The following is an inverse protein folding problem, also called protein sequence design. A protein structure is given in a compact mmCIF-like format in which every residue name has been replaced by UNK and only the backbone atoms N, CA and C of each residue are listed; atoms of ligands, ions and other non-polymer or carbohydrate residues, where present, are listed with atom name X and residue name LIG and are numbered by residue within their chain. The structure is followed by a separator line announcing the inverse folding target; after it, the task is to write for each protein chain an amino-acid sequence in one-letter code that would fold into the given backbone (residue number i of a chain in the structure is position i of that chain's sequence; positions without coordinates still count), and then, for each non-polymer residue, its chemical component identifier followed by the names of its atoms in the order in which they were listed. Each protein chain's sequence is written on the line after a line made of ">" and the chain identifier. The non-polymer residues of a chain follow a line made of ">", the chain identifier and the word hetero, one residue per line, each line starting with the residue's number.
data_IF_146614017338
#
_entry.id   IF_146614017338
#
_cell.length_a   1.000
_cell.length_b   1.000
_cell.length_c   1.000
_cell.angle_alpha   90.00
_cell.angle_beta   90.00
_cell.angle_gamma   90.00
#
_symmetry.space_group_name_H-M   'P 1'
#
loop_
_entity.id
_entity.type
_entity.pdbx_description
1 polymer ?
#
# COMPACT_ATOMS: atom_id res chain seq x y z
N UNK A 1 -43.48 12.46 1.32
CA UNK A 1 -43.79 11.42 0.06
C UNK A 1 -42.64 11.22 -1.03
N UNK A 2 -41.65 10.62 -0.86
CA UNK A 2 -40.51 10.76 -1.66
C UNK A 2 -40.14 9.18 -1.83
N UNK A 3 -39.67 9.18 -3.08
CA UNK A 3 -39.17 8.10 -3.75
C UNK A 3 -38.79 6.47 -3.20
N UNK A 4 -39.80 5.86 -3.51
CA UNK A 4 -39.56 4.48 -3.54
C UNK A 4 -39.90 4.03 -4.71
N UNK A 5 -39.16 4.21 -5.83
CA UNK A 5 -38.97 3.08 -6.93
C UNK A 5 -37.75 4.13 -7.97
N UNK A 6 -36.80 4.45 -7.34
CA UNK A 6 -36.16 4.67 -8.08
C UNK A 6 -34.79 3.45 -8.09
N UNK A 7 -34.78 2.42 -8.23
CA UNK A 7 -33.87 1.38 -8.00
C UNK A 7 -34.18 1.15 -9.51
N UNK A 8 -32.93 0.90 -10.61
CA UNK A 8 -32.91 0.62 -12.04
C UNK A 8 -33.14 0.04 -12.53
N UNK A 9 -34.01 -0.52 -13.47
CA UNK A 9 -34.15 -1.62 -14.13
C UNK A 9 -33.37 -2.55 -14.80
N UNK A 10 -33.18 -4.00 -14.33
CA UNK A 10 -32.50 -4.38 -14.95
C UNK A 10 -32.23 -4.37 -16.74
N UNK A 11 -32.84 -3.79 -17.20
CA UNK A 11 -32.98 -3.14 -18.47
C UNK A 11 -32.13 -1.89 -19.03
N UNK A 12 -32.62 -0.96 -17.59
CA UNK A 12 -31.55 0.60 -18.08
C UNK A 12 -30.40 -0.22 -17.33
N UNK A 13 -29.89 -1.00 -16.49
CA UNK A 13 -28.13 -0.91 -16.44
C UNK A 13 -27.49 -1.74 -17.79
N UNK A 14 -28.08 -2.93 -17.87
CA UNK A 14 -27.98 -3.21 -19.72
C UNK A 14 -27.67 -2.32 -20.54
N UNK A 15 -28.54 -1.18 -20.50
CA UNK A 15 -28.77 -0.07 -21.93
C UNK A 15 -27.34 0.52 -21.57
N UNK A 16 -27.04 1.29 -20.21
CA UNK A 16 -26.43 1.76 -19.38
C UNK A 16 -25.21 1.38 -19.97
N UNK A 17 -24.82 0.24 -19.76
CA UNK A 17 -23.07 -0.42 -20.08
C UNK A 17 -23.04 -0.79 -21.36
N UNK A 18 -24.34 -0.72 -22.29
CA UNK A 18 -24.21 -0.99 -24.05
C UNK A 18 -23.71 0.24 -24.51
N UNK A 19 -24.42 1.80 -23.75
CA UNK A 19 -23.82 2.72 -24.30
C UNK A 19 -22.31 3.20 -24.00
N UNK A 20 -22.21 2.93 -22.84
CA UNK A 20 -20.67 3.50 -22.57
C UNK A 20 -19.92 2.52 -23.23
N UNK A 21 -20.27 1.36 -23.76
CA UNK A 21 -18.99 0.56 -24.48
C UNK A 21 -18.75 0.71 -25.63
N UNK A 22 -20.04 1.33 -26.54
CA UNK A 22 -20.23 1.96 -27.87
C UNK A 22 -19.54 3.15 -27.92
N UNK A 23 -19.89 4.16 -26.62
CA UNK A 23 -19.04 5.31 -26.73
C UNK A 23 -17.54 5.40 -26.16
N UNK A 24 -16.76 4.41 -25.54
CA UNK A 24 -15.86 3.95 -25.90
C UNK A 24 -14.82 3.51 -26.69
N UNK A 25 -15.53 2.95 -27.79
CA UNK A 25 -14.68 2.53 -29.61
C UNK A 25 -14.53 3.33 -30.11
N UNK A 26 -14.77 4.54 -29.88
CA UNK A 26 -14.67 5.24 -31.01
C UNK A 26 -13.76 6.13 -30.41
N UNK A 27 -12.62 6.17 -30.34
CA UNK A 27 -11.40 6.74 -29.73
C UNK A 27 -10.51 6.91 -30.98
N UNK A 28 -10.26 7.07 -32.28
CA UNK A 28 -9.26 7.12 -33.17
C UNK A 28 -7.91 7.34 -32.95
N UNK A 29 -7.08 6.79 -32.11
CA UNK A 29 -5.54 7.00 -31.59
C UNK A 29 -4.66 7.85 -32.83
N UNK A 30 -4.36 8.67 -32.93
CA UNK A 30 -3.96 9.66 -33.68
C UNK A 30 -2.27 9.39 -33.79
N UNK A 31 -2.00 8.27 -34.94
CA UNK A 31 -0.29 7.92 -35.22
C UNK A 31 0.17 9.78 -35.85
N UNK A 32 1.46 9.45 -34.87
CA UNK A 32 2.49 10.18 -35.12
C UNK A 32 3.60 9.68 -35.67
N UNK A 33 4.69 10.61 -36.63
CA UNK A 33 5.72 9.56 -37.26
C UNK A 33 6.86 10.31 -36.07
N UNK A 34 7.38 8.96 -35.54
CA UNK A 34 8.78 9.26 -35.12
C UNK A 34 10.26 9.08 -36.05
N UNK A 35 10.82 9.96 -36.17
CA UNK A 35 12.41 9.91 -36.87
C UNK A 35 13.42 8.58 -36.25
N UNK A 36 14.39 8.47 -37.13
CA UNK A 36 15.16 7.34 -36.59
C UNK A 36 16.37 8.33 -35.58
N UNK A 37 16.32 8.31 -34.34
CA UNK A 37 17.14 8.35 -33.56
C UNK A 37 17.86 7.13 -33.23
N UNK A 38 19.29 6.49 -33.75
CA UNK A 38 20.67 5.87 -32.94
C UNK A 38 19.64 4.87 -31.70
N UNK A 39 19.54 3.87 -31.87
CA UNK A 39 19.32 2.43 -30.89
C UNK A 39 20.56 2.24 -30.11
N UNK A 40 20.89 3.07 -28.67
CA UNK A 40 21.65 2.14 -28.28
C UNK A 40 20.61 1.77 -26.89
N UNK A 41 19.97 0.47 -27.54
CA UNK A 41 19.95 -0.31 -26.42
C UNK A 41 20.81 -1.10 -25.70
N UNK A 42 20.97 0.06 -24.67
CA UNK A 42 21.66 -0.18 -23.06
C UNK A 42 21.30 -1.60 -21.99
N UNK A 43 21.24 -2.47 -22.98
CA UNK A 43 20.28 -3.75 -22.09
C UNK A 43 20.24 -3.63 -20.48
N UNK A 44 18.99 -3.30 -20.36
CA UNK A 44 18.53 -3.15 -18.51
C UNK A 44 18.25 -4.12 -18.26
N UNK A 45 18.51 -5.34 -18.76
CA UNK A 45 18.40 -7.09 -18.17
C UNK A 45 19.27 -7.23 -17.03
N UNK A 46 20.61 -6.19 -16.82
CA UNK A 46 21.16 -6.03 -15.39
C UNK A 46 20.42 -5.45 -14.45
N UNK A 47 19.71 -4.96 -14.64
CA UNK A 47 18.62 -4.44 -13.05
C UNK A 47 18.46 -5.08 -12.36
N UNK A 48 17.53 -5.97 -13.42
CA UNK A 48 16.60 -7.43 -12.59
C UNK A 48 17.76 -8.55 -12.04
N UNK A 49 17.95 -8.80 -10.19
CA UNK A 49 18.59 -9.28 -9.92
C UNK A 49 17.57 -10.72 -10.07
N UNK A 50 17.84 -11.96 -10.32
CA UNK A 50 17.06 -12.90 -9.80
C UNK A 50 17.44 -13.70 -9.18
N UNK A 51 17.24 -13.36 -7.54
CA UNK A 51 18.05 -13.98 -6.12
C UNK A 51 17.54 -15.48 -6.00
N UNK A 52 17.49 -16.50 -7.01
CA UNK A 52 17.01 -17.94 -6.67
C UNK A 52 18.10 -18.46 -5.71
N UNK A 53 19.06 -18.08 -5.02
CA UNK A 53 19.77 -18.73 -4.39
C UNK A 53 20.25 -17.45 -2.83
N UNK A 54 19.96 -18.57 -1.84
CA UNK A 54 20.21 -17.48 -0.84
C UNK A 54 21.81 -18.11 -0.37
N UNK A 55 22.45 -16.54 -0.41
CA UNK A 55 23.49 -16.12 -0.19
C UNK A 55 23.74 -16.27 1.14
N UNK A 56 24.96 -16.86 2.06
CA UNK A 56 25.30 -16.86 3.25
C UNK A 56 25.45 -15.21 3.41
N UNK A 57 24.89 -14.43 4.38
CA UNK A 57 25.39 -13.45 4.73
C UNK A 57 26.16 -13.54 6.14
N UNK A 58 27.32 -12.96 5.58
CA UNK A 58 28.23 -12.92 6.89
C UNK A 58 27.30 -12.38 7.81
N UNK A 59 27.48 -12.79 9.55
CA UNK A 59 26.88 -12.56 11.08
C UNK A 59 27.90 -11.16 10.94
N UNK A 60 27.82 -10.22 10.47
CA UNK A 60 28.32 -9.02 10.30
C UNK A 60 27.21 -8.35 11.83
N UNK A 61 27.32 -8.56 12.85
CA UNK A 61 26.11 -7.57 13.22
C UNK A 61 27.01 -6.29 13.09
N UNK A 62 25.42 -5.18 13.49
CA UNK A 62 26.04 -3.70 12.68
C UNK A 62 26.65 -3.31 14.22
N UNK A 63 27.80 -3.41 14.37
CA UNK A 63 28.91 -2.26 15.36
C UNK A 63 28.05 -1.26 15.34
N UNK A 64 27.40 -0.85 16.14
CA UNK A 64 27.17 0.91 16.64
C UNK A 64 28.34 1.19 16.40
N UNK A 65 29.02 2.45 15.30
CA UNK A 65 30.06 3.08 15.34
C UNK A 65 29.77 4.21 16.44
N UNK A 66 30.75 4.00 17.97
CA UNK A 66 30.91 4.80 18.80
C UNK A 66 31.38 5.99 18.50
N UNK A 67 30.48 7.31 18.64
CA UNK A 67 31.28 8.51 18.29
C UNK A 67 31.69 8.34 19.73
N UNK A 68 33.00 8.90 19.00
CA UNK A 68 34.37 8.88 19.85
C UNK A 68 34.05 10.06 20.31
N UNK A 69 34.02 10.63 21.59
CA UNK A 69 33.56 12.00 21.92
C UNK A 69 35.12 12.14 23.03
N UNK A 70 35.94 12.74 22.37
CA UNK A 70 37.28 12.77 22.53
C UNK A 70 37.15 13.09 24.60
N UNK A 71 38.10 12.57 25.27
CA UNK A 71 38.14 12.76 26.48
C UNK A 71 38.85 14.09 26.60
N UNK A 72 38.07 15.20 27.02
CA UNK A 72 38.19 16.38 27.73
C UNK A 72 39.89 15.74 28.47
N UNK A 73 40.95 16.34 28.08
CA UNK A 73 42.07 15.84 28.84
C UNK A 73 41.60 17.00 30.79
N UNK A 74 41.25 15.94 31.68
CA UNK A 74 40.89 16.76 32.67
C UNK A 74 42.62 16.69 33.23
N UNK A 75 43.07 17.97 33.48
CA UNK A 75 44.08 18.41 34.58
C UNK A 75 44.12 19.27 35.07
N UNK A 76 44.00 19.32 36.23
CA UNK A 76 43.67 20.98 36.79
C UNK A 76 44.96 21.42 37.23
N UNK A 77 45.43 22.88 37.12
CA UNK A 77 46.57 23.49 37.65
C UNK A 77 46.16 23.89 38.73
N UNK A 78 46.75 24.19 40.02
CA UNK A 78 46.24 24.67 40.99
C UNK A 78 46.55 25.85 41.38
N UNK A 79 45.55 26.64 40.85
CA UNK A 79 45.71 28.49 40.74
C UNK A 79 44.69 28.79 42.15
N UNK A 80 45.26 29.00 42.71
CA UNK A 80 44.07 30.35 43.62
C UNK A 80 44.17 31.64 42.59
N UNK A 81 42.98 31.72 42.84
CA UNK A 81 41.88 33.24 42.30
C UNK A 81 41.05 33.16 42.67
N UNK A 82 40.71 34.48 43.49
CA UNK A 82 39.56 35.04 44.13
C UNK A 82 37.89 34.99 43.40
N UNK A 83 36.51 35.03 43.91
CA UNK A 83 35.84 34.89 43.45
C UNK A 83 35.12 36.64 42.53
N UNK A 84 35.52 36.74 41.53
CA UNK A 84 35.09 37.80 40.72
C UNK A 84 33.44 37.26 40.49
N UNK A 85 33.13 38.58 40.98
CA UNK A 85 31.57 38.62 41.12
C UNK A 85 30.91 38.69 39.62
N UNK A 86 30.49 37.95 38.81
CA UNK A 86 30.03 37.91 37.76
C UNK A 86 28.53 38.71 37.76
N UNK A 87 28.20 39.95 36.56
CA UNK A 87 27.46 41.06 37.37
C UNK A 87 26.21 40.19 36.22
N UNK A 88 25.07 40.04 37.20
CA UNK A 88 23.47 39.75 37.18
C UNK A 88 22.98 40.33 35.98
N UNK A 89 22.03 39.50 35.44
CA UNK A 89 21.77 40.71 34.22
C UNK A 89 20.61 41.50 35.02
N UNK A 90 20.48 42.70 34.57
CA UNK A 90 19.61 43.89 35.06
C UNK A 90 18.41 43.63 33.86
N UNK A 91 17.07 43.64 34.20
CA UNK A 91 15.85 43.17 33.75
C UNK A 91 15.98 44.10 32.69
N UNK A 92 16.37 44.37 31.77
CA UNK A 92 16.38 45.42 30.34
C UNK A 92 14.92 44.94 30.30
N UNK A 93 14.47 46.35 30.18
CA UNK A 93 12.50 46.85 29.69
C UNK A 93 11.69 46.61 28.43
N UNK A 94 10.65 45.80 28.92
CA UNK A 94 9.89 45.38 27.81
C UNK A 94 10.03 46.76 26.28
N UNK A 95 9.97 45.67 25.27
CA UNK A 95 9.96 46.62 24.06
C UNK A 95 8.15 45.93 23.25
N UNK A 96 7.96 46.69 22.64
CA UNK A 96 6.90 45.86 22.38
C UNK A 96 6.87 45.46 21.10
N UNK A 97 6.64 44.25 20.38
CA UNK A 97 6.10 43.28 19.38
C UNK A 97 7.03 43.57 17.92
N UNK A 98 7.11 41.83 17.64
CA UNK A 98 6.03 41.89 16.44
C UNK A 98 5.75 40.32 16.66
N UNK A 99 3.93 40.30 16.88
CA UNK A 99 3.69 39.27 17.09
C UNK A 99 3.99 38.41 15.57
N UNK A 100 4.44 37.12 16.49
CA UNK A 100 4.23 35.59 15.74
C UNK A 100 3.13 35.47 15.63
N UNK A 101 2.82 34.56 14.36
CA UNK A 101 1.34 34.13 14.02
C UNK A 101 1.27 33.19 15.15
N UNK A 102 0.19 32.55 15.75
CA UNK A 102 0.13 30.98 16.65
C UNK A 102 0.63 30.22 15.57
N UNK A 103 1.59 29.76 16.41
CA UNK A 103 2.09 28.18 15.35
C UNK A 103 0.89 26.80 15.53
N UNK A 104 -0.29 27.48 14.54
CA UNK A 104 -1.17 26.79 14.43
C UNK A 104 -0.77 24.84 14.41
N UNK A 105 -1.47 23.68 15.39
CA UNK A 105 -0.24 22.22 15.56
C UNK A 105 -0.32 22.06 14.20
N UNK A 106 0.97 21.68 13.99
CA UNK A 106 1.48 20.80 13.11
C UNK A 106 1.80 19.35 14.10
N UNK A 107 0.26 18.78 14.19
CA UNK A 107 0.68 17.71 15.11
C UNK A 107 0.67 16.62 14.20
N UNK A 108 2.08 16.71 13.35
CA UNK A 108 2.41 15.63 12.45
C UNK A 108 3.63 15.48 12.61
N UNK A 109 4.17 14.37 12.95
CA UNK A 109 5.18 13.43 13.43
C UNK A 109 6.44 13.84 11.57
N UNK A 110 5.47 13.99 10.79
CA UNK A 110 5.92 13.76 9.59
C UNK A 110 5.98 15.31 8.46
N UNK A 111 6.97 15.79 7.55
CA UNK A 111 6.27 16.77 7.15
C UNK A 111 5.45 16.32 6.02
N UNK A 112 4.83 17.93 5.56
CA UNK A 112 3.72 17.84 4.84
C UNK A 112 4.31 17.03 3.33
N UNK A 113 5.29 17.49 3.00
CA UNK A 113 6.11 17.07 1.57
C UNK A 113 6.74 15.40 2.11
N UNK A 114 6.81 14.67 2.81
CA UNK A 114 7.24 13.78 3.32
C UNK A 114 6.01 13.00 3.14
N UNK A 115 4.54 13.40 3.70
CA UNK A 115 3.87 12.88 3.84
C UNK A 115 3.30 12.38 2.31
N UNK A 116 2.85 13.76 1.48
CA UNK A 116 2.33 13.53 -0.04
C UNK A 116 3.36 12.48 -1.07
N UNK A 117 4.90 12.58 -0.73
CA UNK A 117 5.80 11.03 -1.31
C UNK A 117 5.30 9.78 -0.70
N UNK A 118 4.99 9.37 -0.03
CA UNK A 118 4.66 8.42 1.10
C UNK A 118 3.06 8.19 0.38
N UNK A 119 2.38 8.84 0.26
CA UNK A 119 0.51 8.51 -0.58
C UNK A 119 0.94 8.48 -1.98
N UNK A 120 1.92 9.06 -2.52
CA UNK A 120 2.47 8.71 -3.99
C UNK A 120 2.81 7.37 -4.48
N UNK A 121 3.82 7.03 -3.29
CA UNK A 121 4.49 5.56 -3.55
C UNK A 121 3.47 4.21 -3.52
N UNK A 122 2.88 4.57 -2.29
CA UNK A 122 1.72 3.43 -1.62
C UNK A 122 0.51 3.50 -2.91
N UNK A 123 0.05 4.64 -3.46
CA UNK A 123 -1.06 4.64 -4.38
C UNK A 123 -0.23 3.98 -5.91
N UNK A 124 0.85 4.28 -6.51
CA UNK A 124 1.34 3.20 -7.39
C UNK A 124 1.36 2.25 -7.18
N UNK A 125 1.61 1.12 -5.81
CA UNK A 125 2.05 0.29 -5.17
C UNK A 125 0.40 -0.42 -5.42
N UNK A 126 -0.79 0.27 -4.95
CA UNK A 126 -2.27 -0.05 -4.37
C UNK A 126 -2.68 -0.12 -5.91
N UNK A 127 -2.15 0.70 -7.39
CA UNK A 127 -2.69 0.39 -8.53
C UNK A 127 -1.73 -0.97 -8.96
N UNK A 128 -0.58 -1.61 -8.38
CA UNK A 128 -0.21 -2.74 -9.19
C UNK A 128 -0.90 -4.01 -8.49
N UNK A 129 -1.49 -3.95 -6.95
CA UNK A 129 -1.76 -4.85 -6.62
C UNK A 129 -3.38 -5.13 -6.86
N UNK A 130 -4.05 -4.00 -7.57
CA UNK A 130 -5.16 -4.00 -7.90
C UNK A 130 -5.51 -4.28 -9.76
N UNK A 131 -4.34 -4.81 -10.25
CA UNK A 131 -4.53 -5.43 -11.54
C UNK A 131 -5.04 -6.64 -11.27
N UNK A 132 -6.02 -7.13 -11.76
CA UNK A 132 -6.59 -8.60 -11.14
C UNK A 132 -6.78 -8.74 -13.01
N UNK A 133 -6.26 -8.22 -14.11
CA UNK A 133 -6.91 -8.99 -15.33
C UNK A 133 -5.24 -10.46 -15.90
N UNK A 134 -4.66 -11.09 -14.73
CA UNK A 134 -4.44 -12.37 -15.28
C UNK A 134 -5.37 -12.96 -13.95
N UNK A 135 -6.55 -13.35 -14.84
CA UNK A 135 -7.06 -14.77 -14.44
C UNK A 135 -6.34 -16.06 -14.49
N UNK A 136 -5.61 -15.87 -13.70
CA UNK A 136 -4.30 -17.02 -14.20
C UNK A 136 -3.38 -17.72 -12.54
N UNK A 137 -3.62 -18.79 -12.50
CA UNK A 137 -3.38 -19.33 -11.51
C UNK A 137 -2.01 -18.67 -10.71
N UNK A 138 -1.17 -18.17 -10.93
CA UNK A 138 -0.34 -17.24 -10.27
C UNK A 138 -0.33 -16.75 -9.35
N UNK A 139 -1.63 -15.92 -9.48
CA UNK A 139 -2.45 -15.39 -8.03
C UNK A 139 -2.79 -16.00 -6.38
N UNK A 140 -2.38 -15.79 -5.65
CA UNK A 140 -2.83 -16.39 -4.07
C UNK A 140 -3.74 -17.23 -4.11
N UNK A 141 -4.76 -16.37 -4.54
CA UNK A 141 -6.45 -16.99 -4.71
C UNK A 141 -5.99 -17.85 -5.94
N UNK A 142 -5.47 -17.84 -6.75
CA UNK A 142 -5.58 -19.36 -7.89
C UNK A 142 -4.62 -20.00 -6.97
N UNK A 143 -3.70 -20.08 -6.31
CA UNK A 143 -2.89 -21.19 -5.42
C UNK A 143 -3.75 -21.91 -4.67
N UNK A 144 -4.57 -20.99 -3.77
CA UNK A 144 -5.63 -21.66 -2.77
C UNK A 144 -6.60 -22.38 -3.46
N UNK A 145 -7.61 -21.78 -4.35
CA UNK A 145 -8.39 -22.69 -5.31
C UNK A 145 -7.84 -24.02 -5.71
N UNK A 146 -6.67 -24.17 -6.19
CA UNK A 146 -5.99 -25.16 -6.62
C UNK A 146 -5.56 -26.27 -5.80
N UNK A 147 -5.47 -25.64 -4.01
CA UNK A 147 -5.44 -27.07 -2.97
C UNK A 147 -6.57 -27.12 -2.26
N UNK A 148 -7.49 -26.24 -2.77
CA UNK A 148 -8.72 -26.35 -1.79
C UNK A 148 -10.13 -27.59 -3.07
N UNK A 149 -9.49 -27.38 -3.93
CA UNK A 149 -10.49 -27.97 -5.22
C UNK A 149 -10.57 -29.99 -4.61
N UNK A 150 -9.22 -30.62 -4.28
CA UNK A 150 -9.24 -31.77 -3.84
C UNK A 150 -10.24 -32.05 -2.72
N UNK A 151 -9.75 -31.26 -1.48
CA UNK A 151 -10.67 -31.48 -0.46
C UNK A 151 -12.21 -31.69 -0.29
N UNK A 152 -12.04 -30.39 -0.74
CA UNK A 152 -14.04 -30.10 -1.50
C UNK A 152 -14.46 -31.47 -2.28
N UNK A 153 -13.84 -31.59 -3.42
CA UNK A 153 -14.31 -32.69 -4.22
C UNK A 153 -14.57 -34.18 -3.28
N UNK A 154 -13.97 -34.52 -2.61
CA UNK A 154 -13.55 -35.82 -0.92
C UNK A 154 -14.75 -35.33 -0.37
N UNK A 155 -14.70 -34.39 -0.09
CA UNK A 155 -16.09 -33.73 0.80
C UNK A 155 -17.53 -34.09 0.33
N UNK A 156 -17.82 -33.40 -1.12
CA UNK A 156 -18.92 -33.37 -1.79
C UNK A 156 -19.24 -35.20 -2.24
N UNK A 157 -18.09 -35.92 -2.59
CA UNK A 157 -18.24 -37.25 -2.97
C UNK A 157 -18.52 -37.98 -1.65
N UNK A 158 -18.23 -37.66 -0.92
CA UNK A 158 -18.65 -38.23 0.53
C UNK A 158 -20.14 -37.92 0.86
N UNK A 159 -20.49 -36.57 1.16
CA UNK A 159 -21.43 -35.93 1.93
C UNK A 159 -22.59 -35.71 0.83
N UNK A 160 -22.65 -35.64 -0.48
CA UNK A 160 -23.74 -35.06 -1.37
C UNK A 160 -24.57 -36.22 -1.57
N UNK A 161 -24.56 -37.43 -1.45
CA UNK A 161 -25.37 -38.93 -1.67
C UNK A 161 -26.39 -38.76 -0.42
N UNK A 162 -26.21 -38.22 0.75
CA UNK A 162 -26.89 -38.15 1.58
C UNK A 162 -27.73 -37.21 1.65
N UNK A 163 -27.38 -35.87 1.53
CA UNK A 163 -27.86 -34.73 1.00
C UNK A 163 -29.34 -34.88 0.12
N UNK A 164 -28.89 -35.65 -1.12
CA UNK A 164 -29.70 -35.53 -2.23
C UNK A 164 -30.70 -36.59 -1.96
N UNK A 165 -30.35 -37.89 -1.37
CA UNK A 165 -31.40 -39.02 -0.29
C UNK A 165 -32.07 -38.27 0.59
N UNK A 166 -31.93 -37.18 1.09
CA UNK A 166 -32.76 -36.63 1.90
C UNK A 166 -34.16 -35.80 1.19
N UNK A 167 -33.59 -34.90 0.65
CA UNK A 167 -34.03 -34.05 -0.27
C UNK A 167 -34.98 -34.81 -1.43
N UNK A 168 -34.86 -35.61 -1.83
CA UNK A 168 -35.38 -36.43 -2.51
C UNK A 168 -36.48 -37.37 -1.72
N UNK A 169 -36.18 -37.94 -0.61
CA UNK A 169 -37.39 -38.30 0.05
C UNK A 169 -38.43 -37.45 0.58
N UNK A 170 -38.29 -35.85 0.90
CA UNK A 170 -39.07 -35.10 1.50
C UNK A 170 -39.78 -34.50 -0.12
N UNK A 171 -39.13 -34.78 -1.08
CA UNK A 171 -39.63 -34.24 -2.19
C UNK A 171 -41.08 -35.43 -2.84
N UNK A 172 -40.83 -36.60 -2.35
CA UNK A 172 -41.62 -37.74 -2.35
C UNK A 172 -42.53 -37.85 -1.57
N UNK A 173 -42.59 -37.48 -0.33
CA UNK A 173 -43.16 -37.38 0.34
C UNK A 173 -43.90 -36.57 0.11
N UNK A 174 -43.95 -35.20 -0.61
CA UNK A 174 -45.08 -34.14 -0.69
C UNK A 174 -45.65 -34.47 -1.49
N UNK A 175 -45.31 -34.90 -2.85
CA UNK A 175 -45.97 -35.14 -3.84
C UNK A 175 -47.16 -36.46 -4.09
N UNK A 176 -46.71 -37.71 -2.64
CA UNK A 176 -46.88 -38.74 -2.57
C UNK A 176 -48.85 -38.44 -1.50
N UNK A 177 -48.28 -37.56 -0.45
CA UNK A 177 -49.27 -36.92 0.61
C UNK A 177 -50.37 -35.85 -0.31
N UNK A 178 -50.41 -35.88 -1.36
CA UNK A 178 -51.51 -35.03 -2.00
C UNK A 178 -52.65 -36.31 -2.90
#
# INVERSE_FOLDING_TARGET
>A
MGDVSNEPTMEEILSSIKRVIEESESAPGAARPRRPGKSAVRDSADEVLELNERVPFPAVAPTPRAIVRDPVDETPPPAAYEPESRPQPEPAREQPAPATPPVAGADGILSPSTAEVSRGSLEALSRLIVKPDLAGSDTLEGLVRELLRPMLREWLDQNLPGIVETMVAREIARISGR
#
